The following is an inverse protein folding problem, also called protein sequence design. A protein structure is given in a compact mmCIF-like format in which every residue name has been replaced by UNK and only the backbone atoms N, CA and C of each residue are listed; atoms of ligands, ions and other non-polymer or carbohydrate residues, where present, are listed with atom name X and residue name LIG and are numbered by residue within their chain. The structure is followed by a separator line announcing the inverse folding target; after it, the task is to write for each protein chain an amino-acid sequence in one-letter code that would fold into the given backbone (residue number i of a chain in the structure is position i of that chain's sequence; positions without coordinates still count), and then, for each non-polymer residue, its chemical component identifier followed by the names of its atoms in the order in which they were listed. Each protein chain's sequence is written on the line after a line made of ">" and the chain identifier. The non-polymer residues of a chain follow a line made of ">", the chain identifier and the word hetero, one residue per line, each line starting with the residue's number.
data_IF_774391413559
#
_entry.id   IF_774391413559
#
_cell.length_a   1.000
_cell.length_b   1.000
_cell.length_c   1.000
_cell.angle_alpha   90.00
_cell.angle_beta   90.00
_cell.angle_gamma   90.00
#
_symmetry.space_group_name_H-M   'P 1'
#
loop_
_entity.id
_entity.type
_entity.pdbx_description
1 polymer ?
#
# COMPACT_ATOMS: atom_id res chain seq x y z
N UNK A 1 -7.12 29.85 -3.98
CA UNK A 1 -6.79 28.50 -5.01
C UNK A 1 -7.77 27.56 -4.63
N UNK A 2 -8.88 27.28 -5.27
CA UNK A 2 -9.39 26.06 -5.03
C UNK A 2 -9.24 25.21 -5.97
N UNK A 3 -8.59 24.06 -4.89
CA UNK A 3 -8.25 22.67 -5.46
C UNK A 3 -8.97 22.19 -6.58
N UNK A 4 -8.92 21.50 -7.55
CA UNK A 4 -10.15 21.01 -8.60
C UNK A 4 -10.24 19.97 -7.37
N UNK A 5 -11.62 19.71 -7.51
CA UNK A 5 -12.19 18.43 -6.38
C UNK A 5 -11.46 16.66 -6.51
N UNK A 6 -11.10 16.57 -6.09
CA UNK A 6 -10.79 15.15 -5.95
C UNK A 6 -11.58 14.15 -6.40
N UNK A 7 -11.81 13.86 -7.74
CA UNK A 7 -13.11 13.14 -7.95
C UNK A 7 -12.24 11.83 -8.01
N UNK A 8 -12.19 11.02 -7.08
CA UNK A 8 -11.40 9.64 -6.96
C UNK A 8 -11.83 8.79 -7.78
N UNK A 9 -10.60 8.08 -7.83
CA UNK A 9 -10.69 7.18 -8.75
C UNK A 9 -11.83 6.04 -8.38
N UNK A 10 -12.81 5.77 -8.82
CA UNK A 10 -14.34 4.66 -8.39
C UNK A 10 -14.44 3.26 -9.44
N UNK A 11 -13.26 2.38 -9.18
CA UNK A 11 -12.33 1.02 -9.69
C UNK A 11 -13.97 0.14 -9.35
N UNK A 12 -15.25 0.44 -8.63
CA UNK A 12 -16.45 -0.29 -7.88
C UNK A 12 -17.37 -0.18 -8.92
N UNK A 13 -16.94 0.17 -10.22
CA UNK A 13 -18.33 -0.13 -11.56
C UNK A 13 -17.77 -1.25 -12.37
N UNK A 14 -17.29 -2.37 -12.00
CA UNK A 14 -17.17 -3.43 -13.44
C UNK A 14 -18.06 -3.39 -14.75
N UNK A 15 -19.37 -2.47 -14.50
CA UNK A 15 -20.06 -2.61 -15.57
C UNK A 15 -19.88 -1.52 -16.42
N UNK A 16 -18.95 -0.77 -15.87
CA UNK A 16 -18.42 0.74 -16.78
C UNK A 16 -17.10 0.33 -17.09
N UNK A 17 -16.23 -1.01 -16.77
CA UNK A 17 -15.15 -0.83 -17.28
C UNK A 17 -15.09 -0.98 -19.46
N UNK A 18 -15.93 -1.52 -19.67
CA UNK A 18 -15.89 -1.41 -21.32
C UNK A 18 -16.42 0.33 -22.03
N UNK A 19 -16.89 0.87 -21.25
CA UNK A 19 -17.08 2.68 -21.64
C UNK A 19 -16.06 3.55 -21.47
N UNK A 20 -15.88 3.94 -23.07
CA UNK A 20 -14.84 4.92 -23.67
C UNK A 20 -14.47 5.81 -22.50
N UNK A 21 -15.34 6.65 -21.88
CA UNK A 21 -15.05 7.84 -21.03
C UNK A 21 -14.86 7.37 -19.90
N UNK A 22 -15.19 5.97 -19.04
CA UNK A 22 -14.57 5.97 -18.52
C UNK A 22 -13.26 5.35 -17.87
N UNK A 23 -12.84 4.66 -18.97
CA UNK A 23 -11.06 3.97 -19.20
C UNK A 23 -10.71 5.39 -19.36
N UNK A 24 -10.97 6.13 -20.03
CA UNK A 24 -9.94 7.40 -19.99
C UNK A 24 -10.05 8.29 -19.10
N UNK A 25 -10.78 8.51 -18.42
CA UNK A 25 -10.73 8.87 -16.87
C UNK A 25 -9.74 8.17 -16.21
N UNK A 26 -10.00 6.87 -15.58
CA UNK A 26 -9.31 5.89 -15.39
C UNK A 26 -7.93 6.09 -15.41
N UNK A 27 -7.43 5.94 -16.65
CA UNK A 27 -6.03 5.98 -17.63
C UNK A 27 -5.53 7.59 -16.57
N UNK A 28 -6.39 8.39 -17.34
CA UNK A 28 -5.64 9.83 -16.32
C UNK A 28 -5.47 9.95 -15.31
N UNK A 29 -6.47 9.50 -14.37
CA UNK A 29 -6.41 9.37 -13.06
C UNK A 29 -5.22 8.85 -12.27
N UNK A 30 -5.27 7.57 -12.83
CA UNK A 30 -3.68 6.61 -12.49
C UNK A 30 -2.52 7.34 -12.73
N UNK A 31 -2.62 7.88 -13.70
CA UNK A 31 -1.58 8.45 -14.43
C UNK A 31 -0.83 9.71 -13.49
N UNK A 32 -1.67 10.63 -13.02
CA UNK A 32 -1.66 11.70 -12.42
C UNK A 32 -1.51 11.60 -10.44
N UNK A 33 -2.01 10.43 -10.50
CA UNK A 33 -1.68 9.44 -9.37
C UNK A 33 -0.22 9.16 -8.86
N UNK A 34 0.55 8.27 -10.27
CA UNK A 34 1.74 7.87 -9.60
C UNK A 34 2.74 9.02 -10.30
N UNK A 35 2.25 9.79 -11.20
CA UNK A 35 3.03 11.23 -11.11
C UNK A 35 3.36 12.10 -9.91
N UNK A 36 2.02 12.42 -9.09
CA UNK A 36 2.08 12.88 -7.75
C UNK A 36 2.38 12.16 -7.16
N UNK A 37 2.96 11.02 -7.10
CA UNK A 37 3.50 10.32 -5.79
C UNK A 37 4.57 9.61 -5.91
N UNK A 38 5.54 10.13 -7.56
CA UNK A 38 7.29 10.18 -7.91
C UNK A 38 7.39 8.91 -8.22
N UNK A 39 6.49 8.07 -8.84
CA UNK A 39 6.59 7.15 -9.15
C UNK A 39 7.01 7.02 -10.59
N UNK A 40 6.83 7.92 -11.01
CA UNK A 40 7.03 8.18 -12.42
C UNK A 40 7.81 9.79 -13.18
N UNK A 41 8.04 10.22 -14.35
CA UNK A 41 8.17 11.34 -14.48
C UNK A 41 7.72 12.06 -15.41
N UNK A 42 7.67 13.26 -16.29
CA UNK A 42 6.89 14.05 -16.62
C UNK A 42 6.87 13.29 -18.52
N UNK A 43 7.59 12.73 -18.78
CA UNK A 43 7.60 11.70 -19.80
C UNK A 43 8.31 10.38 -19.95
N UNK A 44 8.59 9.95 -18.68
CA UNK A 44 8.06 8.47 -18.29
C UNK A 44 7.16 7.85 -18.12
N UNK A 45 7.26 6.25 -18.30
CA UNK A 45 6.07 5.60 -17.96
C UNK A 45 4.65 5.51 -18.97
N UNK A 46 3.91 4.62 -18.88
CA UNK A 46 2.91 5.00 -20.14
C UNK A 46 1.79 3.90 -19.08
N UNK A 47 0.26 4.05 -19.20
CA UNK A 47 -0.28 3.23 -18.54
C UNK A 47 -1.25 3.04 -20.01
N UNK A 48 -1.73 1.88 -19.99
CA UNK A 48 -3.12 1.20 -20.40
C UNK A 48 -4.35 -0.09 -20.13
N UNK A 49 -5.29 0.46 -20.57
CA UNK A 49 -6.04 -0.79 -20.69
C UNK A 49 -6.63 -1.25 -21.44
N UNK A 50 -7.12 -2.84 -21.48
CA UNK A 50 -7.65 -3.56 -22.56
C UNK A 50 -9.72 -3.77 -22.30
N UNK A 51 -10.02 -3.43 -23.50
CA UNK A 51 -11.65 -3.57 -23.18
C UNK A 51 -12.26 -4.56 -23.71
N UNK A 52 -13.50 -5.28 -23.83
CA UNK A 52 -14.11 -6.59 -24.15
C UNK A 52 -14.10 -6.93 -25.46
N UNK A 53 -14.03 -5.76 -26.39
CA UNK A 53 -13.77 -5.57 -27.68
C UNK A 53 -12.26 -6.00 -28.07
N UNK A 54 -11.69 -5.98 -27.50
CA UNK A 54 -9.81 -5.86 -27.44
C UNK A 54 -8.91 -5.28 -28.20
N UNK A 55 -9.56 -3.97 -27.82
CA UNK A 55 -8.93 -2.49 -27.82
C UNK A 55 -8.11 -2.72 -27.20
N UNK A 56 -7.29 -1.94 -27.27
CA UNK A 56 -6.06 -1.06 -26.42
C UNK A 56 -5.81 0.28 -25.94
N UNK A 57 -6.45 0.61 -24.75
CA UNK A 57 -6.61 2.20 -24.26
C UNK A 57 -5.06 2.65 -23.95
N UNK A 58 -4.67 3.82 -24.36
CA UNK A 58 -3.26 3.59 -23.51
C UNK A 58 -2.67 5.88 -24.09
N UNK A 59 -1.80 5.63 -22.69
CA UNK A 59 -1.14 6.79 -22.59
C UNK A 59 -0.56 7.24 -23.81
N UNK A 60 -0.89 8.45 -24.43
CA UNK A 60 -0.53 8.99 -25.57
C UNK A 60 1.66 9.53 -25.84
N UNK A 61 2.12 9.34 -26.77
CA UNK A 61 3.37 9.58 -26.57
C UNK A 61 3.87 10.99 -26.37
N UNK A 62 5.27 11.63 -26.39
CA UNK A 62 5.19 13.30 -25.88
C UNK A 62 4.33 14.37 -25.30
N UNK A 63 3.47 13.33 -24.68
CA UNK A 63 2.54 14.24 -23.70
C UNK A 63 3.48 14.54 -22.26
N UNK A 64 2.89 15.55 -21.31
CA UNK A 64 3.01 15.71 -20.04
C UNK A 64 2.10 14.79 -19.53
N UNK A 65 2.74 14.12 -18.57
CA UNK A 65 2.17 12.70 -17.43
C UNK A 65 1.59 13.29 -16.38
N UNK A 66 2.25 14.27 -15.80
CA UNK A 66 1.30 15.33 -14.55
C UNK A 66 0.14 16.03 -15.24
N UNK A 67 -0.33 15.93 -16.34
CA UNK A 67 -1.52 16.74 -16.53
C UNK A 67 -2.46 16.57 -17.70
N UNK A 68 -1.76 15.12 -18.09
CA UNK A 68 -2.96 13.87 -18.96
C UNK A 68 -4.12 14.22 -18.51
N UNK A 69 -4.94 14.94 -20.10
CA UNK A 69 -6.94 14.60 -19.80
C UNK A 69 -7.48 13.38 -20.49
N UNK A 70 -8.06 13.20 -19.57
CA UNK A 70 -9.28 11.87 -20.37
C UNK A 70 -9.61 11.59 -21.80
N UNK A 71 -9.69 12.93 -22.44
CA UNK A 71 -9.13 12.93 -24.42
C UNK A 71 -8.07 12.98 -25.10
N UNK A 72 -6.96 13.02 -24.16
CA UNK A 72 -5.73 12.11 -24.84
C UNK A 72 -5.16 11.14 -24.78
N UNK A 73 -6.25 9.99 -24.04
CA UNK A 73 -5.74 8.91 -23.92
C UNK A 73 -6.33 8.26 -25.63
N UNK A 74 -5.39 7.38 -25.84
CA UNK A 74 -5.32 6.90 -27.51
C UNK A 74 -5.86 5.34 -27.29
N UNK A 75 -7.38 5.18 -28.26
CA UNK A 75 -7.75 3.59 -28.67
C UNK A 75 -7.04 3.32 -29.48
N UNK A 76 -6.28 2.20 -29.70
CA UNK A 76 -5.89 1.54 -30.44
C UNK A 76 -6.92 -0.17 -30.83
N UNK A 77 -6.98 0.25 -32.07
CA UNK A 77 -8.29 -1.00 -32.27
C UNK A 77 -7.72 -2.20 -31.83
N UNK A 78 -8.44 -3.43 -32.33
CA UNK A 78 -7.99 -4.57 -32.34
C UNK A 78 -7.17 -5.31 -33.37
N UNK A 79 -7.10 -4.00 -35.04
CA UNK A 79 -6.53 -4.33 -35.98
C UNK A 79 -4.98 -3.63 -35.83
N UNK A 80 -4.72 -2.44 -34.68
CA UNK A 80 -3.86 -1.97 -34.56
C UNK A 80 -3.98 0.17 -35.23
N UNK A 81 -5.09 -0.05 -35.58
CA UNK A 81 -5.51 1.47 -35.94
C UNK A 81 -5.76 1.93 -35.00
N UNK A 82 -5.42 3.31 -34.97
CA UNK A 82 -6.63 4.53 -34.32
C UNK A 82 -6.54 5.50 -34.88
N UNK A 83 -7.47 6.67 -34.65
CA UNK A 83 -7.82 7.76 -34.99
C UNK A 83 -7.51 9.09 -33.90
N UNK A 84 -7.52 9.93 -34.33
CA UNK A 84 -7.05 11.42 -33.27
C UNK A 84 -5.77 11.80 -33.76
N UNK A 85 -5.40 13.16 -32.80
CA UNK A 85 -4.64 13.82 -33.12
C UNK A 85 -3.19 13.47 -32.41
N UNK A 86 -3.22 12.31 -31.20
CA UNK A 86 -3.19 11.84 -30.53
C UNK A 86 -1.90 10.29 -30.77
N UNK A 87 -0.73 10.30 -30.82
CA UNK A 87 -0.14 9.14 -31.11
C UNK A 87 -0.14 7.98 -30.19
N UNK A 88 -0.43 7.24 -29.92
CA UNK A 88 -0.05 5.76 -28.86
C UNK A 88 1.35 5.89 -27.98
N UNK A 89 1.45 5.53 -26.95
CA UNK A 89 3.16 5.38 -26.57
C UNK A 89 3.48 4.77 -27.30
N UNK A 90 5.18 5.25 -27.73
CA UNK A 90 6.10 4.22 -28.68
C UNK A 90 6.66 2.83 -27.64
N UNK A 91 6.17 2.43 -26.28
CA UNK A 91 5.91 0.82 -25.90
C UNK A 91 4.66 0.68 -25.81
N UNK A 92 4.14 0.64 -26.52
CA UNK A 92 2.61 0.19 -27.39
C UNK A 92 3.02 -1.62 -27.50
N UNK A 93 4.18 -1.64 -28.17
CA UNK A 93 4.76 -2.96 -28.54
C UNK A 93 4.67 -3.83 -27.21
N UNK A 94 5.16 -3.06 -26.22
CA UNK A 94 5.32 -4.02 -24.86
C UNK A 94 4.02 -4.38 -24.63
N UNK A 95 2.81 -3.23 -24.64
CA UNK A 95 1.32 -3.59 -24.02
C UNK A 95 0.99 -4.54 -24.79
N UNK A 96 0.87 -4.61 -26.00
CA UNK A 96 0.45 -5.34 -26.69
C UNK A 96 0.71 -7.19 -26.82
N UNK A 97 2.58 -7.22 -26.33
CA UNK A 97 3.09 -8.55 -26.65
C UNK A 97 2.79 -9.01 -25.14
N UNK A 98 2.31 -8.18 -23.67
CA UNK A 98 1.73 -8.60 -22.54
C UNK A 98 0.37 -9.45 -22.71
N UNK A 99 -0.83 -8.44 -23.25
CA UNK A 99 -2.22 -8.75 -23.28
C UNK A 99 -2.30 -10.12 -24.71
N UNK A 100 -1.41 -10.50 -25.40
CA UNK A 100 -1.42 -11.59 -25.92
C UNK A 100 -1.19 -12.62 -25.04
N UNK A 101 -0.18 -12.77 -24.31
CA UNK A 101 0.20 -13.66 -23.66
C UNK A 101 -0.83 -14.35 -22.40
N UNK A 102 -1.12 -12.83 -21.75
CA UNK A 102 -1.78 -12.66 -20.47
C UNK A 102 -3.34 -12.57 -20.83
N UNK A 103 -4.45 -13.02 -21.19
CA UNK A 103 -5.70 -12.40 -20.73
C UNK A 103 -6.38 -12.20 -19.97
N UNK A 104 -5.69 -12.85 -18.91
CA UNK A 104 -6.50 -12.59 -17.29
C UNK A 104 -6.07 -11.07 -17.00
N UNK A 105 -4.54 -10.10 -17.88
CA UNK A 105 -4.51 -9.27 -17.67
C UNK A 105 -5.07 -7.98 -18.61
N UNK A 106 -6.35 -7.34 -18.00
CA UNK A 106 -6.84 -6.16 -18.47
C UNK A 106 -6.17 -5.10 -17.89
N UNK A 107 -5.19 -4.97 -17.64
CA UNK A 107 -4.14 -3.36 -16.92
C UNK A 107 -2.97 -3.55 -17.04
N UNK A 108 -2.59 -2.63 -17.67
CA UNK A 108 -0.51 -2.49 -17.46
C UNK A 108 -0.14 -1.12 -16.53
N UNK A 109 0.82 -1.24 -16.02
CA UNK A 109 1.58 -0.13 -16.06
C UNK A 109 2.84 -0.50 -15.74
N UNK A 110 3.58 0.47 -16.78
CA UNK A 110 4.77 1.10 -17.09
C UNK A 110 4.81 2.09 -15.89
N UNK A 111 6.47 2.28 -15.41
CA UNK A 111 6.72 3.33 -14.35
C UNK A 111 7.96 3.18 -14.47
N UNK A 112 8.90 4.34 -13.64
CA UNK A 112 10.43 4.60 -12.86
C UNK A 112 9.96 4.91 -12.01
N UNK A 113 9.36 4.20 -10.84
CA UNK A 113 9.89 4.63 -9.26
C UNK A 113 11.45 4.51 -9.18
N UNK A 114 11.92 4.99 -7.93
CA UNK A 114 13.23 5.72 -7.88
C UNK A 114 13.74 4.02 -8.08
N UNK A 115 13.15 3.31 -6.63
CA UNK A 115 14.27 2.35 -5.61
C UNK A 115 13.75 1.24 -6.97
N UNK A 116 12.77 1.11 -7.27
CA UNK A 116 12.39 0.15 -8.71
C UNK A 116 13.41 -0.14 -10.10
N UNK A 117 13.56 1.64 -10.31
CA UNK A 117 14.60 1.44 -11.22
C UNK A 117 16.11 1.38 -10.38
N UNK A 118 16.87 1.80 -9.03
CA UNK A 118 17.71 1.31 -8.76
C UNK A 118 18.01 0.05 -8.73
N UNK A 119 16.78 -1.08 -8.04
CA UNK A 119 17.04 -2.61 -8.38
C UNK A 119 17.10 -2.94 -10.10
N UNK A 120 16.51 -2.39 -10.78
CA UNK A 120 17.12 -2.37 -12.47
C UNK A 120 18.07 -2.29 -12.86
N UNK A 121 18.72 -0.84 -12.48
CA UNK A 121 20.56 -0.48 -12.77
C UNK A 121 21.14 -1.80 -11.81
N UNK A 122 20.56 -2.17 -10.89
CA UNK A 122 21.54 -3.22 -10.18
C UNK A 122 21.14 -4.41 -10.51
N UNK A 123 20.72 -4.53 -11.65
CA UNK A 123 20.16 -6.25 -12.31
C UNK A 123 19.94 -6.84 -10.98
N UNK A 124 18.77 -6.57 -10.12
CA UNK A 124 18.59 -7.43 -9.20
C UNK A 124 16.61 -6.91 -8.93
N UNK A 125 16.31 -8.04 -8.45
CA UNK A 125 14.51 -7.77 -8.11
C UNK A 125 14.26 -7.57 -6.48
N UNK A 126 13.47 -6.90 -6.11
CA UNK A 126 13.07 -7.39 -4.45
C UNK A 126 12.46 -8.46 -4.30
N UNK A 127 12.86 -8.94 -2.63
CA UNK A 127 12.16 -10.11 -2.47
C UNK A 127 10.73 -9.95 -1.85
N UNK A 128 9.72 -10.09 -2.31
CA UNK A 128 8.61 -10.16 -1.93
C UNK A 128 8.01 -10.62 -0.39
N UNK A 129 8.94 -12.00 -0.77
CA UNK A 129 8.97 -13.01 0.06
C UNK A 129 8.94 -12.67 1.71
N UNK A 130 9.61 -11.58 1.95
CA UNK A 130 9.78 -10.78 3.43
C UNK A 130 8.73 -10.30 4.40
N UNK A 131 7.77 -10.22 3.19
CA UNK A 131 6.67 -10.01 4.20
C UNK A 131 5.18 -10.66 3.08
N UNK A 132 4.28 -11.51 3.40
CA UNK A 132 3.51 -12.39 3.25
C UNK A 132 2.31 -11.63 2.52
N UNK A 133 2.13 -10.20 2.73
CA UNK A 133 0.98 -9.08 2.15
C UNK A 133 1.68 -8.68 1.18
N UNK A 134 2.66 -8.72 1.06
CA UNK A 134 3.59 -8.15 -0.32
C UNK A 134 3.87 -9.17 -1.32
N UNK A 135 3.87 -10.39 -0.72
CA UNK A 135 3.98 -11.63 -1.60
C UNK A 135 2.60 -11.89 -2.20
N UNK A 136 1.74 -11.77 -1.39
CA UNK A 136 0.36 -11.89 -2.15
C UNK A 136 -0.04 -11.12 -3.32
N UNK A 137 0.59 -9.41 -2.90
CA UNK A 137 0.11 -8.65 -3.90
C UNK A 137 0.72 -8.18 -5.05
N UNK A 138 2.00 -8.62 -5.36
CA UNK A 138 2.75 -8.64 -6.39
C UNK A 138 3.37 -10.08 -6.59
N UNK A 139 3.25 -10.99 -6.28
CA UNK A 139 3.70 -12.22 -6.46
C UNK A 139 5.43 -12.42 -6.70
N UNK A 140 5.88 -13.48 -7.29
CA UNK A 140 7.42 -13.02 -7.49
C UNK A 140 7.23 -12.22 -8.90
N UNK A 141 8.76 -11.77 -8.39
CA UNK A 141 9.26 -10.36 -9.37
C UNK A 141 10.13 -11.23 -10.83
N UNK A 142 9.39 -10.79 -11.78
CA UNK A 142 10.37 -10.78 -12.63
C UNK A 142 11.50 -10.58 -13.33
N UNK A 143 12.20 -10.80 -14.51
CA UNK A 143 13.21 -9.96 -14.80
C UNK A 143 13.53 -10.23 -16.34
N UNK A 144 12.99 -9.33 -16.67
CA UNK A 144 13.54 -9.04 -18.50
C UNK A 144 15.15 -8.57 -18.68
N UNK A 145 15.81 -9.16 -19.70
CA UNK A 145 17.03 -8.47 -20.07
C UNK A 145 16.55 -7.35 -20.82
N UNK A 146 17.86 -6.44 -20.95
CA UNK A 146 17.66 -5.76 -21.74
C UNK A 146 17.08 -5.11 -23.22
N UNK A 147 16.59 -4.88 -23.62
CA UNK A 147 15.99 -3.93 -24.94
C UNK A 147 15.60 -2.91 -25.01
N UNK A 148 16.01 -2.63 -26.49
CA UNK A 148 15.64 -1.25 -26.97
C UNK A 148 14.50 -0.36 -26.82
N UNK A 149 14.06 0.31 -25.63
CA UNK A 149 12.78 1.00 -25.22
C UNK A 149 11.53 1.25 -26.98
N UNK A 150 10.59 0.82 -26.97
CA UNK A 150 9.40 0.58 -27.88
C UNK A 150 9.78 -0.16 -28.75
N UNK A 151 10.84 -0.87 -28.86
CA UNK A 151 11.15 -2.46 -30.08
C UNK A 151 10.02 -3.64 -29.33
N UNK A 152 9.61 -4.26 -30.41
CA UNK A 152 8.85 -5.39 -30.57
C UNK A 152 9.36 -6.82 -29.45
N UNK A 153 11.24 -6.81 -29.79
CA UNK A 153 12.19 -7.41 -28.75
C UNK A 153 11.59 -7.34 -27.10
N UNK A 154 12.00 -5.64 -26.61
CA UNK A 154 11.33 -5.18 -25.49
C UNK A 154 10.24 -6.18 -24.83
N UNK A 155 8.77 -6.05 -26.00
CA UNK A 155 7.76 -6.34 -25.87
C UNK A 155 7.98 -8.24 -25.53
N UNK A 156 8.54 -8.77 -26.85
CA UNK A 156 8.99 -10.21 -26.23
C UNK A 156 9.26 -10.84 -25.30
N UNK A 157 10.73 -9.93 -24.60
CA UNK A 157 11.48 -10.47 -23.50
C UNK A 157 10.68 -9.86 -21.89
N UNK A 158 9.83 -8.83 -21.63
CA UNK A 158 8.58 -8.75 -20.88
C UNK A 158 8.03 -9.91 -21.03
N UNK A 159 6.89 -10.07 -22.38
CA UNK A 159 6.02 -11.19 -22.27
C UNK A 159 6.38 -12.52 -21.82
N UNK A 160 7.96 -12.65 -22.07
CA UNK A 160 8.30 -14.19 -21.61
C UNK A 160 7.77 -14.38 -20.39
N UNK A 161 8.04 -13.08 -19.11
CA UNK A 161 8.06 -13.32 -17.88
C UNK A 161 6.58 -12.75 -17.61
N UNK A 162 5.68 -12.41 -18.00
CA UNK A 162 4.42 -12.59 -17.94
C UNK A 162 3.79 -14.22 -17.69
N UNK A 163 4.44 -14.85 -19.17
CA UNK A 163 4.11 -15.94 -19.20
C UNK A 163 4.43 -17.20 -18.30
N UNK A 164 5.64 -16.81 -17.18
CA UNK A 164 5.87 -17.54 -16.20
C UNK A 164 5.22 -17.35 -15.52
N UNK A 165 4.21 -16.50 -15.21
CA UNK A 165 3.24 -16.60 -14.02
C UNK A 165 3.79 -14.86 -13.33
N UNK A 166 4.87 -14.24 -13.74
CA UNK A 166 4.84 -12.86 -13.22
C UNK A 166 3.73 -11.97 -13.79
N UNK A 167 3.45 -11.33 -12.53
CA UNK A 167 2.37 -9.84 -12.38
C UNK A 167 3.00 -8.95 -12.17
N UNK A 168 4.65 -8.78 -11.75
CA UNK A 168 5.84 -7.73 -11.63
C UNK A 168 6.72 -8.20 -12.69
N UNK A 169 7.24 -7.35 -13.14
CA UNK A 169 8.57 -7.58 -14.35
C UNK A 169 9.72 -6.21 -13.91
N UNK A 170 10.70 -6.49 -13.36
CA UNK A 170 11.88 -5.38 -13.83
C UNK A 170 12.09 -5.30 -14.89
N UNK A 171 12.71 -4.49 -15.72
CA UNK A 171 13.10 -4.58 -17.00
C UNK A 171 14.64 -4.13 -16.51
N UNK A 172 15.79 -4.72 -17.35
CA UNK A 172 17.18 -4.24 -17.22
C UNK A 172 17.33 -2.89 -17.60
N UNK A 173 17.90 -1.98 -16.70
CA UNK A 173 18.59 -1.08 -17.38
C UNK A 173 17.43 0.40 -17.46
N UNK A 174 16.12 -0.31 -17.33
CA UNK A 174 15.30 0.69 -17.74
C UNK A 174 14.37 0.58 -16.42
N UNK A 175 13.04 0.41 -15.52
CA UNK A 175 12.29 0.50 -14.95
C UNK A 175 11.40 -0.82 -14.81
N UNK A 176 10.10 -0.40 -14.37
CA UNK A 176 9.10 -2.22 -13.93
C UNK A 176 8.18 -1.76 -14.95
N UNK A 177 7.40 -3.14 -15.07
CA UNK A 177 6.21 -2.97 -15.95
C UNK A 177 5.28 -4.11 -14.78
N UNK A 178 4.17 -3.66 -14.45
CA UNK A 178 2.98 -4.75 -13.33
C UNK A 178 1.96 -4.64 -14.11
N UNK A 179 1.42 -5.64 -14.07
CA UNK A 179 -0.42 -6.32 -14.94
C UNK A 179 -1.08 -6.55 -13.78
N UNK A 180 -2.37 -6.39 -14.09
CA UNK A 180 -3.25 -6.65 -12.81
C UNK A 180 -4.68 -6.91 -14.07
N UNK A 181 -5.71 -7.48 -12.81
CA UNK A 181 -6.90 -7.93 -13.47
C UNK A 181 -7.60 -5.89 -14.03
N UNK A 182 -7.69 -5.05 -13.46
CA UNK A 182 -7.83 -3.85 -13.59
C UNK A 182 -6.81 -2.51 -12.79
N UNK A 183 -6.94 -1.78 -13.07
CA UNK A 183 -5.91 -0.56 -12.77
C UNK A 183 -5.61 -0.38 -11.23
N UNK A 184 -6.44 -0.85 -10.66
CA UNK A 184 -6.70 -0.80 -9.05
C UNK A 184 -5.40 -1.53 -8.45
N UNK A 185 -5.83 -3.20 -9.16
CA UNK A 185 -4.90 -3.92 -8.88
C UNK A 185 -3.25 -4.08 -9.40
N UNK A 186 -3.48 -2.88 -10.35
CA UNK A 186 -2.02 -2.47 -10.87
C UNK A 186 -1.55 -1.43 -10.44
N UNK A 187 -2.00 -0.77 -9.97
CA UNK A 187 -1.63 0.48 -9.24
C UNK A 187 -1.20 0.01 -7.76
N UNK A 188 -1.95 -0.84 -7.15
CA UNK A 188 -1.82 -0.93 -5.91
C UNK A 188 -0.23 -2.37 -5.67
N UNK A 189 -0.15 -3.11 -7.03
CA UNK A 189 1.18 -3.95 -7.25
C UNK A 189 2.36 -2.77 -7.20
N UNK A 190 2.17 -1.86 -8.20
CA UNK A 190 3.29 -1.07 -8.29
C UNK A 190 3.75 -0.37 -6.92
N UNK A 191 2.85 0.54 -6.21
CA UNK A 191 3.39 1.02 -4.96
C UNK A 191 3.51 -0.26 -3.94
N UNK A 192 3.22 -1.42 -4.03
CA UNK A 192 3.76 -2.35 -2.94
C UNK A 192 5.17 -2.84 -3.46
N UNK A 193 5.19 -2.67 -4.47
CA UNK A 193 6.83 -3.70 -4.91
C UNK A 193 7.48 -2.08 -4.69
N UNK A 194 7.58 -0.83 -5.03
CA UNK A 194 8.01 0.21 -4.34
C UNK A 194 8.50 0.55 -3.23
N UNK A 195 7.17 -0.05 -2.20
CA UNK A 195 7.70 0.27 -0.29
C UNK A 195 8.29 -1.06 -0.48
N UNK A 196 8.26 -2.03 -1.08
CA UNK A 196 8.98 -3.26 -0.30
C UNK A 196 10.43 -3.45 -0.59
N UNK A 197 10.76 -2.40 -2.24
CA UNK A 197 12.18 -1.86 -2.65
C UNK A 197 12.52 -1.16 -1.32
N UNK A 198 12.09 -0.48 -1.12
CA UNK A 198 12.54 1.07 -0.12
C UNK A 198 13.05 0.05 1.32
N UNK A 199 11.99 -0.79 1.71
CA UNK A 199 12.26 -1.72 3.02
C UNK A 199 13.37 -2.20 2.78
N UNK A 200 14.00 -3.01 1.61
CA UNK A 200 15.05 -3.67 1.74
C UNK A 200 16.06 -3.28 1.27
N UNK A 201 15.90 -2.09 0.84
CA UNK A 201 17.07 -1.33 0.34
C UNK A 201 17.30 -0.40 2.06
N UNK A 202 16.30 0.42 3.01
CA UNK A 202 16.66 0.55 4.07
C UNK A 202 16.91 -0.61 5.31
N UNK A 203 16.78 -1.98 4.88
CA UNK A 203 17.33 -3.06 5.88
C UNK A 203 18.78 -3.42 5.61
N UNK A 204 19.23 -2.48 4.65
CA UNK A 204 20.45 -2.49 4.68
C UNK A 204 21.50 -1.97 5.84
N UNK A 205 20.91 -1.07 6.39
CA UNK A 205 20.87 -0.68 7.97
C UNK A 205 20.85 -1.15 8.83
N UNK A 206 19.71 -1.40 9.48
CA UNK A 206 19.59 -2.18 10.74
C UNK A 206 19.81 -3.57 10.73
N UNK A 207 20.57 -4.60 9.42
CA UNK A 207 20.93 -5.85 9.17
C UNK A 207 20.55 -6.68 7.47
N UNK A 208 20.78 -7.53 7.47
CA UNK A 208 20.00 -8.64 5.81
C UNK A 208 18.77 -8.81 6.89
N UNK A 209 17.49 -8.72 5.94
CA UNK A 209 16.03 -9.44 6.32
C UNK A 209 16.46 -10.69 6.70
N UNK A 210 15.72 -11.37 7.51
CA UNK A 210 15.73 -12.94 7.72
C UNK A 210 14.04 -13.41 6.92
N UNK A 211 14.52 -13.92 6.25
CA UNK A 211 13.33 -14.83 5.96
C UNK A 211 13.02 -15.73 7.00
N UNK A 212 11.82 -15.76 7.55
CA UNK A 212 11.27 -17.01 8.23
C UNK A 212 10.81 -17.85 6.94
N UNK A 213 11.02 -19.10 6.88
CA UNK A 213 10.15 -19.86 6.22
C UNK A 213 8.54 -20.15 6.26
N UNK A 214 8.29 -19.84 7.13
CA UNK A 214 6.77 -19.76 7.52
C UNK A 214 6.20 -18.15 6.55
N UNK A 215 7.15 -16.97 6.51
CA UNK A 215 6.46 -16.22 6.06
C UNK A 215 6.41 -16.36 4.43
N UNK A 216 6.94 -17.20 3.73
CA UNK A 216 6.21 -17.59 2.31
C UNK A 216 5.06 -18.80 2.37
N UNK A 217 5.12 -19.50 3.28
CA UNK A 217 3.33 -20.34 3.71
C UNK A 217 3.04 -19.17 4.24
N UNK A 218 1.73 -18.49 3.60
CA UNK A 218 0.82 -17.73 3.74
C UNK A 218 -0.09 -18.35 4.76
N UNK A 219 -0.38 -17.77 6.32
CA UNK A 219 -1.49 -18.62 6.76
C UNK A 219 -2.15 -18.55 6.19
N UNK A 220 -3.20 -19.01 5.80
CA UNK A 220 -4.79 -18.97 5.12
C UNK A 220 -5.26 -18.47 5.83
N UNK A 221 -5.56 -18.25 7.41
CA UNK A 221 -6.43 -17.91 7.90
C UNK A 221 -6.12 -16.55 8.07
N UNK A 222 -5.16 -15.70 7.65
CA UNK A 222 -4.93 -14.29 7.79
C UNK A 222 -4.21 -13.49 6.74
N UNK A 223 -4.43 -14.60 4.93
CA UNK A 223 -4.65 -14.55 3.84
C UNK A 223 -6.05 -13.54 3.56
N UNK A 224 -5.58 -12.54 3.32
CA UNK A 224 -6.35 -11.00 2.99
C UNK A 224 -6.89 -11.14 1.19
N UNK A 225 -6.33 -11.99 0.67
CA UNK A 225 -6.33 -12.51 -0.80
C UNK A 225 -7.33 -13.78 -1.15
N UNK A 226 -7.61 -14.49 -0.55
CA UNK A 226 -9.07 -15.44 -0.45
C UNK A 226 -10.21 -15.00 -0.50
N UNK A 227 -10.95 -13.96 0.19
CA UNK A 227 -11.69 -13.66 0.04
C UNK A 227 -12.11 -12.80 -0.76
N UNK A 228 -12.84 -13.41 -1.81
CA UNK A 228 -13.42 -12.67 -2.59
C UNK A 228 -15.30 -12.60 -1.58
N UNK A 229 -15.53 -11.75 -1.82
CA UNK A 229 -17.31 -11.42 -1.00
C UNK A 229 -17.54 -11.72 -2.20
N UNK A 230 -18.32 -13.20 -2.52
CA UNK A 230 -19.17 -13.06 -4.08
C UNK A 230 -19.90 -11.77 -4.20
N UNK A 231 -19.88 -11.19 -4.69
CA UNK A 231 -20.93 -9.52 -5.39
C UNK A 231 -22.23 -9.64 -4.62
N UNK A 232 -22.74 -9.11 -3.74
CA UNK A 232 -23.68 -9.14 -3.16
C UNK A 232 -24.33 -10.33 -2.26
N UNK A 233 -23.39 -10.44 -1.22
CA UNK A 233 -23.39 -11.26 -0.11
C UNK A 233 -22.86 -10.15 0.93
N UNK A 234 -23.74 -9.85 2.07
CA UNK A 234 -24.06 -8.80 2.97
C UNK A 234 -22.41 -9.66 4.20
N UNK A 235 -21.90 -8.83 4.34
CA UNK A 235 -20.60 -9.53 5.49
C UNK A 235 -21.31 -9.86 6.93
N UNK A 236 -21.51 -11.00 7.51
CA UNK A 236 -21.59 -11.21 9.06
C UNK A 236 -21.14 -9.24 9.71
N UNK A 237 -22.23 -9.05 10.50
CA UNK A 237 -22.18 -8.24 11.59
C UNK A 237 -21.88 -6.81 11.33
N UNK A 238 -22.09 -6.29 9.22
CA UNK A 238 -21.89 -5.06 8.32
C UNK A 238 -23.76 -5.18 8.95
N UNK A 239 -23.95 -3.04 9.80
CA UNK A 239 -24.76 -3.06 9.81
C UNK A 239 -25.25 -2.48 8.24
N UNK A 240 -26.59 -2.92 7.65
CA UNK A 240 -27.56 -2.18 6.70
C UNK A 240 -28.06 -0.71 6.86
N UNK A 241 -28.50 -0.33 8.12
CA UNK A 241 -28.10 1.10 8.33
C UNK A 241 -27.56 1.95 7.73
N UNK A 242 -28.16 2.93 7.52
CA UNK A 242 -27.58 4.46 6.98
C UNK A 242 -26.39 4.88 7.99
N UNK A 243 -25.25 5.48 7.57
CA UNK A 243 -24.66 5.90 9.15
C UNK A 243 -25.37 6.90 9.64
N UNK A 244 -25.24 7.31 11.07
CA UNK A 244 -25.76 8.53 11.90
C UNK A 244 -24.55 9.23 11.30
N UNK A 245 -24.98 10.20 11.96
CA UNK A 245 -24.83 11.30 11.54
C UNK A 245 -22.67 11.58 12.35
N UNK A 246 -23.18 10.84 13.83
CA UNK A 246 -21.84 10.87 13.83
C UNK A 246 -20.67 9.99 13.26
N UNK A 247 -21.72 9.01 12.52
CA UNK A 247 -20.71 7.88 12.43
C UNK A 247 -20.20 8.69 10.74
N UNK A 248 -21.15 9.45 9.78
CA UNK A 248 -20.58 9.98 8.66
C UNK A 248 -19.24 10.70 8.99
N UNK A 249 -19.63 12.31 9.88
CA UNK A 249 -18.38 12.82 10.15
C UNK A 249 -17.05 11.44 10.71
N UNK A 250 -16.94 10.44 11.66
CA UNK A 250 -16.23 9.66 11.44
C UNK A 250 -15.47 8.96 10.21
N UNK A 251 -16.50 8.54 9.68
CA UNK A 251 -15.85 8.06 8.42
C UNK A 251 -15.20 8.91 7.69
N UNK A 252 -15.33 10.40 7.25
CA UNK A 252 -14.52 11.29 6.88
C UNK A 252 -13.56 11.34 7.24
N UNK A 253 -13.78 11.60 8.75
CA UNK A 253 -12.33 11.73 9.45
C UNK A 253 -11.22 10.12 9.31
N UNK A 254 -11.52 9.11 8.81
CA UNK A 254 -10.95 7.78 8.56
C UNK A 254 -10.43 7.81 6.86
N UNK A 255 -11.58 8.50 5.92
CA UNK A 255 -11.42 9.42 4.69
C UNK A 255 -9.97 10.09 4.55
N UNK A 256 -10.45 11.43 5.25
CA UNK A 256 -9.06 11.98 5.52
C UNK A 256 -7.47 11.62 6.02
N UNK A 257 -7.74 10.84 7.18
CA UNK A 257 -6.33 10.26 8.10
C UNK A 257 -6.00 9.06 6.55
N UNK A 258 -6.43 8.53 6.14
CA UNK A 258 -5.97 7.06 5.11
C UNK A 258 -5.09 8.37 3.59
N UNK A 259 -5.74 9.38 3.28
CA UNK A 259 -5.33 10.30 2.09
C UNK A 259 -4.02 10.95 2.81
N UNK A 260 -4.16 11.36 4.02
CA UNK A 260 -2.95 11.76 4.27
C UNK A 260 -2.00 10.82 5.18
N UNK A 261 -2.13 9.86 5.30
CA UNK A 261 -1.07 8.58 5.31
C UNK A 261 -0.27 7.72 3.53
N UNK A 262 -1.38 7.87 2.90
CA UNK A 262 -1.10 7.73 1.83
C UNK A 262 -0.12 8.82 1.15
N UNK A 263 0.18 10.02 1.47
CA UNK A 263 0.65 10.62 0.68
C UNK A 263 1.88 10.88 1.61
N UNK A 264 2.20 10.29 3.03
CA UNK A 264 3.36 10.31 3.74
C UNK A 264 3.98 8.99 3.54
N UNK A 265 3.20 7.83 2.64
CA UNK A 265 3.72 6.36 2.24
C UNK A 265 3.68 5.78 3.35
N UNK A 266 3.00 6.36 4.48
CA UNK A 266 2.77 5.23 5.47
C UNK A 266 1.81 4.04 5.37
N UNK A 267 0.58 4.20 4.59
CA UNK A 267 0.06 3.30 3.52
C UNK A 267 -0.26 3.44 2.46
N UNK A 268 -0.70 2.15 1.48
CA UNK A 268 -0.33 2.43 0.13
C UNK A 268 -0.96 0.83 -0.26
N UNK A 269 -1.30 1.47 -2.08
CA UNK A 269 -1.99 0.08 -2.55
C UNK A 269 -2.99 -0.12 -1.38
N UNK A 270 -3.20 -1.49 -1.22
CA UNK A 270 -4.55 -1.98 -0.67
C UNK A 270 -3.72 -2.29 0.73
N UNK A 271 -2.57 -2.20 1.29
CA UNK A 271 -2.15 -2.10 1.99
C UNK A 271 -2.06 -1.01 3.63
N UNK A 272 -2.59 -2.03 5.22
CA UNK A 272 -2.97 -0.91 5.68
C UNK A 272 -4.50 -0.80 5.75
N UNK A 273 -4.98 -0.57 7.07
CA UNK A 273 -6.10 -0.88 7.72
C UNK A 273 -6.50 0.15 8.69
N UNK A 274 -7.37 1.35 9.10
CA UNK A 274 -7.45 2.29 10.16
C UNK A 274 -8.90 2.05 10.36
N UNK A 275 -9.14 1.72 11.90
CA UNK A 275 -10.65 1.93 12.46
C UNK A 275 -10.68 2.71 13.05
N UNK A 276 -11.75 3.25 13.60
CA UNK A 276 -12.09 3.61 14.86
C UNK A 276 -13.54 3.48 15.98
N UNK A 277 -13.74 4.13 16.57
CA UNK A 277 -15.02 3.49 17.70
C UNK A 277 -16.21 4.53 17.55
N UNK A 278 -17.47 4.65 17.24
CA UNK A 278 -18.11 5.75 17.13
C UNK A 278 -18.50 6.04 18.87
N UNK A 279 -19.17 7.21 19.13
CA UNK A 279 -19.35 7.77 20.43
C UNK A 279 -20.68 6.44 20.84
N UNK A 280 -21.39 5.43 19.98
CA UNK A 280 -21.57 4.30 20.50
C UNK A 280 -21.10 3.42 20.69
N UNK A 281 -21.53 2.02 20.50
CA UNK A 281 -21.01 0.72 20.53
C UNK A 281 -20.26 0.49 19.41
N UNK A 282 -20.52 0.93 18.07
CA UNK A 282 -20.00 0.49 16.95
C UNK A 282 -18.79 1.09 16.69
N UNK A 283 -18.54 0.53 15.49
CA UNK A 283 -17.14 0.66 14.85
C UNK A 283 -16.50 1.03 13.74
N UNK A 284 -15.77 1.31 12.88
CA UNK A 284 -15.56 1.87 11.64
C UNK A 284 -14.50 1.40 11.16
N UNK A 285 -14.34 0.33 10.36
CA UNK A 285 -13.10 0.22 9.51
C UNK A 285 -12.69 0.30 7.84
N UNK A 286 -11.88 0.72 7.57
CA UNK A 286 -11.31 1.01 6.11
C UNK A 286 -12.07 -0.63 5.50
N UNK A 287 -12.48 -0.90 3.98
CA UNK A 287 -13.01 -2.00 3.86
C UNK A 287 -11.25 -2.58 2.58
N UNK A 288 -11.21 -3.57 3.07
CA UNK A 288 -10.18 -4.60 1.92
C UNK A 288 -10.73 -4.37 0.64
N UNK A 289 -9.19 -4.57 -0.29
CA UNK A 289 -8.98 -4.21 -1.73
C UNK A 289 -9.72 -2.95 -1.94
N UNK A 290 -9.31 -2.08 -1.26
CA UNK A 290 -9.63 -0.28 -1.78
C UNK A 290 -8.44 0.17 -1.66
N UNK A 291 -8.22 0.94 -2.82
CA UNK A 291 -7.06 1.68 -3.14
C UNK A 291 -6.63 3.01 -1.72
N UNK A 292 -5.92 2.68 -0.84
CA UNK A 292 -5.95 3.43 0.26
C UNK A 292 -5.59 4.93 -0.03
N UNK A 293 -5.03 5.59 -1.32
CA UNK A 293 -4.78 6.86 -1.35
C UNK A 293 -7.01 7.24 -1.80
N UNK A 294 -7.59 6.48 -1.69
CA UNK A 294 -8.79 6.86 -2.97
C UNK A 294 -9.87 6.31 -2.03
N UNK A 295 -9.77 6.28 -0.66
CA UNK A 295 -11.02 5.82 0.21
C UNK A 295 -12.27 6.93 0.10
N UNK A 296 -13.50 6.26 -0.33
CA UNK A 296 -14.03 7.49 0.10
C UNK A 296 -15.48 6.75 1.36
N UNK A 297 -16.18 7.13 1.56
CA UNK A 297 -17.20 7.35 2.89
C UNK A 297 -17.52 5.55 2.46
N UNK A 298 -18.13 5.25 1.24
CA UNK A 298 -18.75 4.15 0.91
C UNK A 298 -17.58 2.44 0.93
N UNK A 299 -16.55 3.40 1.10
CA UNK A 299 -15.29 1.89 1.82
C UNK A 299 -15.06 1.58 2.82
N UNK A 300 -15.87 1.93 3.58
CA UNK A 300 -15.95 2.06 5.15
C UNK A 300 -17.25 0.81 5.64
N UNK A 301 -16.66 0.32 6.24
CA UNK A 301 -17.88 -0.85 6.80
C UNK A 301 -17.79 -0.32 8.49
N UNK A 302 -19.19 -0.42 8.48
CA UNK A 302 -19.83 -0.28 10.13
C UNK A 302 -20.37 -1.75 10.60
N UNK A 303 -19.67 -1.70 12.05
CA UNK A 303 -20.01 -2.69 12.71
C UNK A 303 -20.73 -2.22 13.82
N UNK A 304 -21.70 -3.33 14.40
CA UNK A 304 -22.48 -3.14 15.87
C UNK A 304 -21.08 -3.12 17.02
N UNK A 305 -21.52 -3.76 18.22
CA UNK A 305 -20.52 -3.86 19.39
C UNK A 305 -19.64 -5.25 18.52
N UNK A 306 -18.32 -5.39 19.09
CA UNK A 306 -17.27 -6.23 18.68
C UNK A 306 -17.71 -7.43 19.40
N UNK A 307 -18.25 -8.17 18.53
CA UNK A 307 -18.45 -9.71 18.22
C UNK A 307 -17.14 -10.94 17.81
N UNK A 308 -17.84 -11.68 17.32
CA UNK A 308 -17.55 -12.61 16.73
C UNK A 308 -17.49 -12.30 15.17
N UNK A 309 -16.43 -11.41 14.72
CA UNK A 309 -16.45 -11.19 12.89
C UNK A 309 -15.42 -12.51 12.72
N UNK A 310 -15.68 -12.75 11.36
CA UNK A 310 -15.27 -13.36 10.05
C UNK A 310 -14.18 -13.16 9.27
N UNK A 311 -14.43 -11.57 9.39
CA UNK A 311 -13.11 -11.54 8.44
C UNK A 311 -11.82 -11.45 9.26
N UNK A 312 -10.74 -11.68 8.45
CA UNK A 312 -9.13 -11.96 9.06
C UNK A 312 -9.05 -10.89 9.31
N UNK A 313 -8.74 -9.57 8.27
CA UNK A 313 -7.74 -8.41 8.59
C UNK A 313 -8.93 -7.15 9.50
N UNK A 314 -9.67 -7.69 10.40
CA UNK A 314 -11.18 -6.68 10.95
C UNK A 314 -10.97 -7.38 11.97
N UNK A 315 -10.82 -9.19 12.84
CA UNK A 315 -10.78 -9.61 13.56
C UNK A 315 -10.06 -9.05 14.90
N UNK A 316 -8.66 -8.97 14.37
CA UNK A 316 -7.45 -8.30 15.46
C UNK A 316 -8.19 -6.82 16.29
N UNK A 317 -8.63 -6.00 14.86
CA UNK A 317 -9.48 -4.52 15.19
C UNK A 317 -10.83 -4.66 16.54
N UNK A 318 -11.68 -5.87 15.95
CA UNK A 318 -12.58 -5.90 17.28
C UNK A 318 -12.62 -6.75 18.69
N UNK A 319 -11.34 -7.67 18.28
CA UNK A 319 -10.77 -8.45 19.57
C UNK A 319 -9.98 -6.91 20.93
N UNK A 320 -9.18 -6.31 19.67
CA UNK A 320 -8.45 -5.26 20.24
C UNK A 320 -9.89 -3.97 21.71
N UNK A 321 -11.11 -3.79 20.59
CA UNK A 321 -11.86 -2.75 21.01
C UNK A 321 -13.01 -3.96 22.02
N UNK A 322 -12.58 -4.78 21.70
CA UNK A 322 -13.30 -6.10 23.24
C UNK A 322 -12.99 -6.02 24.15
N UNK A 323 -11.34 -6.18 24.50
CA UNK A 323 -10.42 -5.96 25.32
C UNK A 323 -9.89 -4.93 26.07
N UNK A 324 -9.90 -3.73 25.24
CA UNK A 324 -9.45 -2.71 25.39
C UNK A 324 -10.39 -1.53 25.11
N UNK A 325 -11.32 -1.18 25.94
CA UNK A 325 -12.37 -0.12 26.06
C UNK A 325 -11.87 1.16 26.03
N UNK A 326 -10.58 1.43 26.45
CA UNK A 326 -10.19 2.61 26.51
C UNK A 326 -9.35 3.11 25.07
N UNK A 327 -9.21 1.90 24.07
CA UNK A 327 -8.89 2.22 22.52
C UNK A 327 -9.77 2.11 22.07
N UNK A 328 -9.52 3.47 21.07
CA UNK A 328 -11.20 4.45 20.60
C UNK A 328 -10.51 4.30 19.26
N UNK A 329 -8.49 3.67 18.63
CA UNK A 329 -8.47 3.88 16.88
C UNK A 329 -7.34 2.52 16.96
N UNK A 330 -7.38 2.32 16.40
CA UNK A 330 -6.38 1.13 15.58
C UNK A 330 -5.89 1.14 14.15
N UNK A 331 -4.51 1.27 13.79
CA UNK A 331 -4.35 1.48 12.64
C UNK A 331 -3.12 0.10 12.59
N UNK A 332 -3.52 -0.66 11.40
CA UNK A 332 -2.24 -1.18 11.06
C UNK A 332 -1.45 -1.25 9.64
N UNK A 333 -0.44 -0.61 9.42
CA UNK A 333 0.25 -0.30 8.58
C UNK A 333 1.78 -0.84 8.09
N UNK A 334 2.20 -0.81 7.15
CA UNK A 334 3.47 -0.87 6.89
C UNK A 334 4.29 -0.28 6.30
N UNK A 335 5.04 1.21 7.19
CA UNK A 335 5.60 1.94 6.81
C UNK A 335 7.50 1.26 6.53
N UNK A 336 7.71 1.76 5.21
CA UNK A 336 9.00 0.94 5.05
C UNK A 336 10.29 1.04 5.76
N UNK A 337 10.38 2.56 6.50
CA UNK A 337 11.86 2.43 7.53
C UNK A 337 11.22 1.46 9.08
N UNK A 338 10.17 1.89 9.41
CA UNK A 338 9.85 0.44 10.57
C UNK A 338 9.97 -0.90 9.77
N UNK A 339 9.22 -1.16 8.69
CA UNK A 339 9.15 -2.59 8.31
C UNK A 339 10.91 -3.20 8.18
N UNK A 340 11.39 -2.32 7.97
CA UNK A 340 13.04 -2.26 7.86
C UNK A 340 13.39 -3.37 9.44
N UNK A 341 12.89 -2.38 10.02
CA UNK A 341 13.18 -3.40 11.62
C UNK A 341 12.96 -4.85 11.45
N UNK A 342 11.48 -4.30 11.51
CA UNK A 342 10.28 -5.64 11.35
C UNK A 342 11.36 -6.78 10.77
N UNK A 343 11.69 -6.84 9.15
CA UNK A 343 12.24 -7.71 8.66
C UNK A 343 13.53 -8.14 8.84
N UNK A 344 14.58 -7.14 9.92
CA UNK A 344 15.56 -7.57 10.11
C UNK A 344 15.90 -8.00 11.16
N UNK A 345 14.61 -8.19 12.02
CA UNK A 345 14.56 -8.68 13.62
C UNK A 345 15.25 -7.73 14.78
N UNK A 346 15.03 -6.38 14.12
CA UNK A 346 15.72 -5.29 15.01
C UNK A 346 14.55 -4.33 15.81
N UNK A 347 15.22 -3.96 17.08
CA UNK A 347 15.02 -2.83 17.59
C UNK A 347 15.08 -1.64 17.23
N UNK A 348 13.49 -0.87 17.46
CA UNK A 348 13.90 0.56 17.06
C UNK A 348 14.19 1.33 17.99
N UNK A 349 15.24 2.10 18.96
CA UNK A 349 15.16 2.95 19.51
C UNK A 349 14.46 4.28 20.14
N UNK A 350 13.98 4.40 20.89
CA UNK A 350 12.58 5.73 20.71
C UNK A 350 13.38 6.72 21.53
N UNK A 351 14.95 6.55 22.24
CA UNK A 351 15.67 7.37 22.79
C UNK A 351 16.43 8.16 22.81
N UNK A 352 16.13 8.45 21.25
CA UNK A 352 16.94 9.48 20.21
C UNK A 352 16.34 10.63 20.09
N UNK A 353 14.94 10.62 20.11
CA UNK A 353 14.41 12.04 20.01
C UNK A 353 13.09 12.19 21.25
N UNK A 354 13.16 13.17 21.62
CA UNK A 354 12.02 13.49 23.28
C UNK A 354 11.15 13.26 22.53
N UNK A 355 10.22 13.53 21.41
CA UNK A 355 8.93 13.41 21.12
C UNK A 355 8.49 11.78 20.78
N UNK A 356 9.48 11.33 20.21
CA UNK A 356 9.56 9.64 20.20
C UNK A 356 9.14 8.74 21.64
N UNK A 357 10.09 9.09 22.46
CA UNK A 357 10.09 8.91 23.73
C UNK A 357 8.77 9.31 24.28
N UNK A 358 8.40 10.76 24.57
CA UNK A 358 7.31 11.00 25.44
C UNK A 358 5.86 10.28 24.75
N UNK A 359 5.90 10.19 23.24
CA UNK A 359 4.40 9.78 22.56
C UNK A 359 4.99 8.20 22.47
N UNK A 360 5.83 7.16 22.51
CA UNK A 360 5.97 5.84 22.22
C UNK A 360 6.20 5.14 23.55
N UNK A 361 7.57 5.83 24.48
CA UNK A 361 7.83 5.46 25.29
C UNK A 361 8.88 3.48 25.09
N UNK A 362 8.12 2.90 24.34
CA UNK A 362 8.66 2.07 24.17
C UNK A 362 7.86 0.99 22.45
N UNK A 363 9.01 0.51 21.54
CA UNK A 363 8.45 -0.35 20.10
C UNK A 363 8.96 -1.73 19.78
N UNK A 364 8.24 -2.53 21.00
CA UNK A 364 8.90 -3.85 20.88
C UNK A 364 8.29 -4.63 19.67
N UNK A 365 9.26 -5.18 19.02
CA UNK A 365 9.20 -6.47 18.63
C UNK A 365 8.60 -7.80 18.70
N UNK A 366 7.22 -8.15 18.56
CA UNK A 366 6.89 -9.16 18.59
C UNK A 366 7.10 -10.15 17.46
N UNK A 367 7.09 -11.32 17.85
CA UNK A 367 7.61 -12.80 16.74
C UNK A 367 6.40 -12.48 15.79
N UNK A 368 6.79 -13.41 14.17
CA UNK A 368 5.51 -13.45 13.04
C UNK A 368 4.81 -14.48 13.38
N UNK A 369 3.49 -14.05 13.31
CA UNK A 369 2.47 -15.00 13.63
C UNK A 369 1.82 -14.53 14.72
N UNK A 370 1.93 -13.55 15.61
CA UNK A 370 1.65 -12.99 16.57
C UNK A 370 0.22 -12.45 16.61
N UNK A 371 -0.07 -12.46 15.46
CA UNK A 371 -1.49 -11.78 14.96
C UNK A 371 -2.35 -13.17 14.66
N UNK A 372 -2.08 -14.22 14.57
CA UNK A 372 -2.86 -15.19 14.54
C UNK A 372 -4.18 -15.64 15.73
N UNK A 373 -4.89 -16.17 15.64
CA UNK A 373 -5.84 -16.27 16.74
C UNK A 373 -5.15 -17.27 17.78
N UNK A 374 -5.35 -17.00 19.29
CA UNK A 374 -4.80 -17.32 20.60
C UNK A 374 -3.47 -17.02 20.44
N UNK A 375 -2.75 -15.91 19.69
CA UNK A 375 -1.55 -15.75 20.60
C UNK A 375 -2.14 -14.31 21.18
N UNK A 376 -1.07 -13.99 22.31
CA UNK A 376 -1.22 -12.92 23.20
C UNK A 376 -0.38 -12.25 23.28
N UNK A 377 0.65 -12.21 22.77
CA UNK A 377 1.58 -11.41 23.01
C UNK A 377 1.59 -9.81 22.64
N UNK A 378 0.94 -9.84 21.51
CA UNK A 378 0.71 -8.28 21.36
C UNK A 378 -0.64 -7.73 22.58
N UNK A 379 -1.40 -8.20 22.64
CA UNK A 379 -2.24 -8.25 24.21
C UNK A 379 -1.88 -7.89 25.06
N UNK A 380 -0.74 -8.81 25.79
CA UNK A 380 0.36 -8.20 26.35
C UNK A 380 0.82 -6.96 26.70
N UNK A 381 1.80 -6.61 25.21
CA UNK A 381 1.99 -5.62 24.94
C UNK A 381 1.20 -4.00 25.31
N UNK A 382 0.03 -4.22 25.04
CA UNK A 382 -1.04 -2.95 25.11
C UNK A 382 -1.70 -3.09 26.57
N UNK A 383 -1.69 -4.24 26.84
CA UNK A 383 -2.08 -4.53 28.66
C UNK A 383 -1.16 -4.10 29.67
N UNK A 384 0.08 -3.86 29.01
CA UNK A 384 1.26 -2.78 29.45
C UNK A 384 1.36 -1.46 29.35
N UNK A 385 0.33 -0.84 28.85
CA UNK A 385 -0.29 0.54 28.33
C UNK A 385 0.92 0.61 26.75
N UNK A 386 1.57 -0.09 25.98
CA UNK A 386 2.24 -0.08 24.79
C UNK A 386 1.53 0.13 23.60
N UNK A 387 1.44 1.19 22.88
CA UNK A 387 0.65 1.71 22.08
C UNK A 387 1.20 1.25 20.61
N UNK A 388 2.55 0.92 20.29
CA UNK A 388 2.84 0.68 18.95
C UNK A 388 3.80 -0.21 19.09
N UNK A 389 3.45 -1.05 18.39
CA UNK A 389 4.04 -3.09 17.73
C UNK A 389 4.83 -3.18 16.77
N UNK A 390 5.82 -3.57 16.35
CA UNK A 390 6.12 -4.14 15.48
C UNK A 390 5.69 -5.63 15.59
N UNK A 391 5.61 -6.09 14.31
CA UNK A 391 5.43 -7.45 14.22
C UNK A 391 6.61 -7.83 13.31
N UNK A 392 7.61 -9.35 13.66
CA UNK A 392 8.30 -9.45 12.17
C UNK A 392 7.48 -9.76 11.06
N UNK A 393 8.11 -9.49 10.21
CA UNK A 393 7.77 -9.85 8.43
C UNK A 393 6.44 -9.30 8.21
N UNK A 394 5.82 -8.57 8.71
CA UNK A 394 4.06 -8.61 9.09
C UNK A 394 3.70 -6.85 8.65
N UNK A 395 3.46 -6.38 9.86
CA UNK A 395 3.68 -5.36 9.95
C UNK A 395 3.30 -4.11 11.12
N UNK A 396 2.90 -3.07 11.41
CA UNK A 396 2.86 -2.01 12.42
C UNK A 396 1.44 -1.96 12.67
N UNK A 397 1.41 -2.35 14.16
CA UNK A 397 -0.02 -2.37 14.76
C UNK A 397 0.34 -0.65 15.67
N UNK A 398 -0.92 0.23 15.72
CA UNK A 398 -0.96 1.34 16.65
C UNK A 398 -2.02 1.30 16.92
N UNK A 399 -2.20 2.13 18.36
CA UNK A 399 -3.68 2.09 18.86
C UNK A 399 -3.53 3.57 19.57
N UNK A 400 -4.73 4.35 19.81
CA UNK A 400 -5.37 5.28 20.18
C UNK A 400 -6.23 5.86 21.28
N UNK A 401 -6.30 6.59 21.81
CA UNK A 401 -7.39 7.36 22.06
C UNK A 401 -8.46 8.03 21.45
N UNK A 402 -8.33 8.01 19.88
CA UNK A 402 -8.44 8.76 18.86
C UNK A 402 -7.53 8.53 18.01
N UNK A 403 -8.44 8.40 16.52
CA UNK A 403 -7.71 8.29 15.05
C UNK A 403 -6.90 9.09 14.95
N UNK A 404 -6.38 10.27 15.69
CA UNK A 404 -5.70 11.42 15.05
C UNK A 404 -4.19 10.95 16.46
N UNK A 405 -4.82 10.39 17.45
CA UNK A 405 -4.11 10.23 18.20
C UNK A 405 -3.06 8.78 17.83
N UNK A 406 -3.58 7.92 17.19
CA UNK A 406 -2.79 6.92 16.61
C UNK A 406 -2.30 6.97 15.26
N UNK A 407 -2.39 7.96 14.66
CA UNK A 407 -2.00 8.70 13.62
C UNK A 407 -0.59 9.37 13.23
N UNK A 408 -0.96 10.05 15.07
CA UNK A 408 0.63 11.26 15.63
C UNK A 408 1.76 9.62 16.04
N UNK A 409 1.13 8.76 16.50
CA UNK A 409 2.09 7.63 16.84
C UNK A 409 2.95 7.24 15.97
N UNK A 410 1.82 6.43 14.79
CA UNK A 410 2.43 6.09 13.40
C UNK A 410 3.38 7.15 12.73
N UNK A 411 2.93 7.96 12.85
CA UNK A 411 4.35 8.94 11.81
C UNK A 411 5.40 8.85 12.41
N UNK A 412 5.29 9.72 14.04
CA UNK A 412 6.24 9.76 15.13
C UNK A 412 7.21 8.13 14.98
N UNK A 413 6.75 7.55 14.86
CA UNK A 413 7.69 5.89 15.01
C UNK A 413 7.97 5.74 13.48
N UNK A 414 7.33 6.25 12.36
CA UNK A 414 8.10 6.03 11.41
C UNK A 414 9.46 6.83 10.71
N UNK A 415 8.69 7.74 11.39
CA UNK A 415 10.12 9.46 11.69
C UNK A 415 11.19 8.97 12.30
N UNK A 416 10.92 8.06 13.47
CA UNK A 416 11.97 7.73 14.67
C UNK A 416 12.86 6.59 13.98
N UNK A 417 12.35 5.32 13.30
CA UNK A 417 12.98 4.56 12.53
C UNK A 417 13.98 5.01 10.82
N UNK A 418 12.99 6.64 10.61
CA UNK A 418 14.25 7.09 9.62
C UNK A 418 14.73 7.76 9.72
N UNK A 419 15.06 8.30 10.91
CA UNK A 419 15.74 8.90 11.38
C UNK A 419 17.10 8.15 11.88
N UNK A 420 16.78 6.80 12.31
CA UNK A 420 18.00 6.45 12.74
C UNK A 420 18.50 5.42 11.87
N UNK A 421 17.89 5.17 10.59
CA UNK A 421 18.78 4.82 9.18
C UNK A 421 19.38 5.63 8.65
N UNK A 422 19.19 6.83 8.30
CA UNK A 422 19.70 7.81 7.61
C UNK A 422 21.12 8.64 8.95
N UNK A 423 20.74 8.50 9.96
CA UNK A 423 21.89 8.78 11.00
C UNK A 423 22.73 7.70 10.84
N UNK A 424 22.81 6.43 10.63
CA UNK A 424 23.99 5.63 10.70
C UNK A 424 24.73 6.10 9.73
N UNK A 425 24.51 6.79 8.50
CA UNK A 425 25.04 7.17 7.60
C UNK A 425 25.99 8.51 7.56
N UNK A 426 25.85 9.31 8.59
CA UNK A 426 26.70 10.14 9.68
C UNK A 426 27.13 9.91 10.72
N UNK A 427 27.13 8.75 10.96
CA UNK A 427 28.15 8.22 12.61
C UNK A 427 27.14 7.56 13.08
N UNK A 428 27.62 7.26 14.78
CA UNK A 428 27.16 6.65 15.79
C UNK A 428 25.75 7.18 16.16
N UNK A 429 24.73 6.67 16.35
CA UNK A 429 23.64 7.17 16.83
C UNK A 429 23.19 6.93 17.88
N UNK A 430 23.25 8.20 19.05
CA UNK A 430 23.24 8.91 20.15
C UNK A 430 22.25 8.54 21.05
N UNK A 431 22.02 7.92 22.00
CA UNK A 431 20.56 7.89 22.64
C UNK A 431 20.54 9.09 23.36
N UNK A 432 19.62 10.04 24.06
CA UNK A 432 19.13 10.64 25.48
C UNK A 432 19.86 10.02 26.17
N UNK A 433 20.44 10.75 27.24
CA UNK A 433 21.16 10.35 28.68
C UNK A 433 19.84 9.83 29.34
N UNK A 434 20.19 9.07 30.58
CA UNK A 434 19.41 8.64 31.89
C UNK A 434 18.61 9.85 32.73
N UNK A 435 19.62 10.70 32.58
CA UNK A 435 19.15 12.07 33.32
C UNK A 435 18.41 12.94 32.90
N UNK A 436 18.47 13.13 31.29
CA UNK A 436 17.69 13.53 30.42
C UNK A 436 16.45 13.36 30.44
N UNK A 437 16.13 11.48 30.20
CA UNK A 437 15.19 11.24 30.35
C UNK A 437 13.93 11.00 31.91
N UNK A 438 14.88 11.22 32.77
CA UNK A 438 14.02 11.32 34.05
C UNK A 438 13.62 12.72 34.24
N UNK A 439 14.29 13.37 33.88
CA UNK A 439 13.90 14.82 33.70
C UNK A 439 12.58 15.07 32.69
N UNK A 440 12.25 14.37 31.55
CA UNK A 440 11.33 14.11 30.37
C UNK A 440 10.29 13.53 31.26
N UNK A 441 10.28 12.66 32.17
CA UNK A 441 9.26 12.04 32.85
C UNK A 441 8.64 12.78 34.10
N UNK A 442 9.86 13.54 34.90
CA UNK A 442 8.76 14.32 35.54
C UNK A 442 8.28 15.38 35.08
N UNK A 443 8.80 16.33 34.19
CA UNK A 443 7.80 17.06 32.96
C UNK A 443 6.77 16.70 32.81
N UNK A 444 6.86 15.46 31.91
CA UNK A 444 5.66 15.66 30.94
C UNK A 444 4.91 13.71 31.65
N UNK A 445 4.93 13.07 32.58
CA UNK A 445 4.60 12.06 33.11
C UNK A 445 4.13 12.60 35.14
N UNK A 446 4.77 13.47 35.46
CA UNK A 446 4.34 13.77 37.08
C UNK A 446 3.46 14.74 37.20
N UNK A 447 2.39 14.26 36.78
CA UNK A 447 0.61 14.69 37.16
C UNK A 447 0.11 14.10 38.44
#
# INVERSE_FOLDING_TARGET
>A
METPGDNGIDFRHPELWDEPDYIRKEIACTMSHIYRYGLTTTSGGNISVTDSLGNLWITPSGTDKGSLKPGEVVCVTHDGTWEGPFRPSSEYPLHRSVYAVRPDIRALIHAHPPLLTSFSIAHRVPDTSVVGAWRETCGAVGYAGYAIPGSEAMGETVAREFMKGHNTVIMENHAVVVGGRDLAEAQARLETLEKCAMTIHAAGFPGKPVITENASGANPEFNSGNYLPETGRMLPGVTDNEMSPDEELLAEEICRTAARACRMGLIYGFCGTLSARSAGDNWLVTREKVLRCNIGKGDINVYGSPGNHTIPGERLHAEIYRRFPAVRAVIVARPPCLMAFAVTGKEVSVRTIPESWILLQEMPLVPFGALSPGREEIFEKLSAGIPVVLIANDSVLVTGDSLLRAFDRLEVAEMTAMSHILGKSLGSVNPISDNNITELKRVFFSK
#
